data_IF_276203600221
#
_entry.id   IF_276203600221
#
_cell.length_a   1.000
_cell.length_b   1.000
_cell.length_c   1.000
_cell.angle_alpha   90.00
_cell.angle_beta   90.00
_cell.angle_gamma   90.00
#
_symmetry.space_group_name_H-M   'P 1'
#
loop_
_entity.id
_entity.type
_entity.pdbx_description
1 polymer ?
#
# COMPACT_ATOMS: atom_id res chain seq x y z
N UNK A 1 2.98 5.03 10.65
CA UNK A 1 2.26 4.12 10.89
C UNK A 1 2.39 2.89 9.66
N UNK A 2 2.11 1.56 9.88
CA UNK A 2 2.37 0.58 8.54
C UNK A 2 1.31 0.78 7.80
N UNK A 3 1.23 0.96 6.49
CA UNK A 3 0.33 1.35 6.10
C UNK A 3 0.28 -0.16 5.08
N UNK A 4 -1.39 -0.45 4.56
CA UNK A 4 -1.80 -1.57 3.74
C UNK A 4 -2.57 -1.14 3.23
N UNK A 5 -2.04 -0.99 1.49
CA UNK A 5 -3.34 -0.39 0.29
C UNK A 5 -3.66 -1.67 -0.38
N UNK A 6 -4.77 -2.25 -0.11
CA UNK A 6 -5.57 -3.27 -1.57
C UNK A 6 -6.64 -2.56 -2.02
N UNK A 7 -6.62 -3.00 -3.21
CA UNK A 7 -7.82 -2.26 -4.27
C UNK A 7 -7.66 -3.67 -5.01
N UNK A 8 -9.48 -3.22 -5.20
CA UNK A 8 -9.66 -4.20 -6.85
C UNK A 8 -10.53 -3.09 -7.58
N UNK A 9 -9.96 -2.88 -8.55
CA UNK A 9 -10.03 -1.49 -9.36
C UNK A 9 -10.57 -2.35 -11.21
N UNK A 10 -11.16 -2.33 -11.99
CA UNK A 10 -11.67 -2.76 -13.05
C UNK A 10 -10.61 -2.11 -14.32
N UNK A 11 -10.86 -0.45 -14.06
CA UNK A 11 -10.71 0.14 -15.01
C UNK A 11 -9.14 0.74 -14.94
N UNK A 12 -8.24 -0.40 -16.42
CA UNK A 12 -6.82 -1.02 -15.95
C UNK A 12 -5.87 1.13 -15.90
N UNK A 13 -7.00 2.30 -16.86
CA UNK A 13 -6.38 3.42 -16.35
C UNK A 13 -6.35 4.00 -14.98
N UNK A 14 -7.27 3.56 -13.95
CA UNK A 14 -7.86 4.18 -13.02
C UNK A 14 -6.37 3.17 -11.93
N UNK A 15 -6.75 2.15 -11.85
CA UNK A 15 -6.03 0.65 -11.59
C UNK A 15 -4.14 1.41 -11.67
N UNK A 16 -3.95 1.81 -12.99
CA UNK A 16 -2.27 2.42 -13.14
C UNK A 16 -1.89 3.85 -12.23
N UNK A 17 -3.09 4.50 -12.16
CA UNK A 17 -2.95 5.76 -11.70
C UNK A 17 -2.82 5.45 -10.20
N UNK A 18 -3.89 5.06 -9.77
CA UNK A 18 -3.53 4.36 -8.21
C UNK A 18 -2.20 3.61 -7.70
N UNK A 19 -1.93 2.97 -8.84
CA UNK A 19 -0.64 2.35 -8.30
C UNK A 19 0.92 3.19 -7.90
N UNK A 20 0.58 4.35 -9.08
CA UNK A 20 1.68 5.64 -8.93
C UNK A 20 1.16 6.30 -7.95
N UNK A 21 0.23 6.72 -7.63
CA UNK A 21 -0.36 7.40 -6.36
C UNK A 21 0.03 6.69 -4.95
N UNK A 22 0.64 5.49 -5.10
CA UNK A 22 0.66 4.60 -3.92
C UNK A 22 2.30 4.41 -3.95
N UNK A 23 2.73 4.29 -4.82
CA UNK A 23 4.40 4.65 -4.80
C UNK A 23 4.82 5.67 -4.77
N UNK A 24 4.22 6.75 -5.05
CA UNK A 24 4.65 8.75 -4.98
C UNK A 24 4.09 8.85 -3.08
N UNK A 25 3.25 7.74 -2.75
CA UNK A 25 3.21 7.97 -0.84
C UNK A 25 4.36 7.55 -0.59
N UNK A 26 5.13 6.39 -1.67
CA UNK A 26 6.41 5.67 -0.75
C UNK A 26 6.09 3.98 0.09
N UNK A 27 4.63 3.97 -0.30
CA UNK A 27 4.51 2.58 -0.52
C UNK A 27 5.20 1.08 -1.75
N UNK A 28 5.37 0.55 -1.05
CA UNK A 28 6.38 -0.74 -2.26
C UNK A 28 4.62 -1.60 -2.47
N UNK A 29 5.01 -1.89 -3.79
CA UNK A 29 3.96 -2.83 -4.21
C UNK A 29 4.34 -4.16 -4.17
N UNK A 30 3.73 -4.97 -2.98
CA UNK A 30 3.97 -6.52 -2.71
C UNK A 30 3.47 -7.27 -3.32
N UNK A 31 1.82 -7.09 -4.27
CA UNK A 31 1.29 -7.85 -5.24
C UNK A 31 0.95 -6.79 -5.98
N UNK A 32 -0.09 -7.70 -7.09
CA UNK A 32 -0.57 -6.54 -8.42
C UNK A 32 -1.60 -5.89 -7.78
N UNK A 33 -2.24 -5.44 -6.79
CA UNK A 33 -3.22 -4.86 -6.22
C UNK A 33 -2.97 -4.91 -4.93
N UNK A 34 -1.76 -5.05 -4.25
CA UNK A 34 -1.40 -4.58 -3.15
C UNK A 34 -0.22 -3.71 -2.37
N UNK A 35 -0.04 -2.91 -1.71
CA UNK A 35 0.87 -2.43 -1.48
C UNK A 35 1.46 -2.01 0.35
N UNK A 36 2.23 -1.72 0.49
CA UNK A 36 2.75 -1.84 1.80
C UNK A 36 3.86 -0.71 2.37
N UNK A 37 4.08 0.25 3.22
CA UNK A 37 4.65 0.82 3.37
C UNK A 37 4.67 1.72 4.85
N UNK A 38 5.28 2.64 5.26
CA UNK A 38 4.94 3.43 6.40
C UNK A 38 5.05 4.61 5.89
N UNK A 39 3.85 5.39 6.59
CA UNK A 39 3.41 7.23 6.15
C UNK A 39 2.66 7.41 7.46
N UNK A 40 2.74 8.79 7.48
CA UNK A 40 2.27 9.70 8.68
C UNK A 40 1.23 9.61 8.19
N UNK A 41 0.09 9.99 9.31
CA UNK A 41 -1.12 10.31 9.29
C UNK A 41 -1.92 11.47 7.99
N UNK A 42 -1.19 12.23 7.98
CA UNK A 42 -1.45 13.26 7.01
C UNK A 42 -0.72 12.72 5.44
N UNK A 43 0.20 12.12 5.47
CA UNK A 43 0.43 11.25 4.02
C UNK A 43 -0.51 10.30 4.00
N UNK A 44 -0.98 10.07 5.01
CA UNK A 44 -2.08 8.22 4.88
C UNK A 44 -3.63 9.12 4.25
N UNK A 45 -3.99 10.56 5.06
CA UNK A 45 -5.23 11.23 4.19
C UNK A 45 -5.17 11.95 3.29
N UNK A 46 -3.97 12.11 2.95
CA UNK A 46 -3.38 12.61 1.35
C UNK A 46 -3.96 11.81 -0.06
N UNK A 47 -3.21 10.23 1.07
CA UNK A 47 -3.23 9.08 -0.51
C UNK A 47 -4.79 9.44 -0.24
N UNK A 48 -5.84 9.13 0.80
CA UNK A 48 -6.65 8.71 0.64
C UNK A 48 -7.74 9.05 -0.01
N UNK A 49 -7.41 10.62 -0.12
CA UNK A 49 -8.16 11.91 -1.21
C UNK A 49 -7.94 11.45 -2.67
N UNK A 50 -6.85 11.25 -2.62
CA UNK A 50 -6.06 10.82 -4.16
C UNK A 50 -6.93 9.58 -4.99
N UNK A 51 -6.59 8.60 -3.69
CA UNK A 51 -7.30 7.59 -4.95
C UNK A 51 -8.64 7.62 -4.47
N UNK A 52 -9.64 8.15 -3.69
CA UNK A 52 -11.22 8.76 -4.07
C UNK A 52 -11.46 8.81 -5.35
N UNK A 53 -10.31 10.34 -5.89
CA UNK A 53 -10.72 10.83 -6.65
C UNK A 53 -10.56 9.92 -8.21
N UNK A 54 -9.94 8.77 -7.94
CA UNK A 54 -9.87 7.67 -9.26
C UNK A 54 -10.71 6.50 -9.45
N UNK A 55 -11.36 6.16 -8.67
CA UNK A 55 -12.02 5.04 -8.16
C UNK A 55 -13.64 5.15 -8.64
N UNK A 56 -14.11 4.49 -9.17
CA UNK A 56 -15.50 4.25 -9.42
C UNK A 56 -16.35 3.52 -8.28
N UNK A 57 -16.65 4.87 -7.09
CA UNK A 57 -17.16 4.00 -5.83
C UNK A 57 -18.55 3.26 -5.89
N UNK A 58 -19.27 2.86 -7.04
CA UNK A 58 -20.23 1.66 -7.28
C UNK A 58 -19.76 0.49 -7.28
N UNK A 59 -18.05 0.53 -7.99
CA UNK A 59 -17.28 -1.03 -8.65
C UNK A 59 -16.39 -1.16 -8.44
N UNK A 60 -15.05 -0.17 -7.83
CA UNK A 60 -14.20 -0.01 -7.19
C UNK A 60 -14.03 -0.49 -5.83
N UNK A 61 -12.96 -1.20 -5.40
CA UNK A 61 -13.12 -1.31 -3.79
C UNK A 61 -11.62 -0.93 -3.53
N UNK A 62 -11.73 -0.11 -2.33
CA UNK A 62 -9.83 0.60 -1.91
C UNK A 62 -10.10 0.08 -0.36
N UNK A 63 -9.10 -0.67 0.17
CA UNK A 63 -9.02 -0.69 1.42
C UNK A 63 -7.65 -0.10 2.30
N UNK A 64 -7.40 0.52 3.31
CA UNK A 64 -6.57 1.42 3.44
C UNK A 64 -5.99 1.15 4.88
N UNK A 65 -5.72 -0.32 5.57
CA UNK A 65 -5.43 -0.57 6.54
C UNK A 65 -4.00 0.16 7.61
N UNK A 66 -4.17 0.63 8.62
CA UNK A 66 -3.50 0.87 9.49
C UNK A 66 -2.81 -0.48 10.45
N UNK A 67 -1.77 -0.74 10.32
CA UNK A 67 -0.86 -1.76 11.17
C UNK A 67 0.20 -1.40 12.26
N UNK A 68 0.11 -2.24 13.28
CA UNK A 68 1.33 -2.12 14.04
C UNK A 68 2.48 -2.82 13.52
N UNK A 69 3.48 -3.35 14.25
CA UNK A 69 4.54 -3.60 13.90
C UNK A 69 4.66 -4.97 14.06
N UNK A 70 4.17 -5.62 14.90
CA UNK A 70 3.49 -6.98 15.40
C UNK A 70 2.85 -7.69 15.05
N UNK A 71 1.48 -6.88 14.26
CA UNK A 71 0.27 -7.86 13.53
C UNK A 71 1.34 -7.91 12.34
N UNK A 72 1.63 -7.32 11.56
CA UNK A 72 2.66 -7.35 10.41
C UNK A 72 3.94 -8.82 10.73
N UNK A 73 4.45 -8.89 11.77
CA UNK A 73 5.22 -9.65 12.01
C UNK A 73 4.60 -10.71 12.34
N UNK A 74 3.33 -11.53 12.77
CA UNK A 74 2.31 -12.12 12.42
C UNK A 74 1.85 -12.66 11.33
N UNK A 75 1.97 -11.91 10.46
CA UNK A 75 1.45 -12.18 8.91
C UNK A 75 2.01 -13.63 8.48
N UNK A 76 1.13 -14.56 7.77
CA UNK A 76 1.74 -15.64 7.27
C UNK A 76 2.10 -15.14 5.40
N UNK A 77 2.89 -15.50 5.00
CA UNK A 77 3.24 -15.59 3.90
C UNK A 77 3.67 -16.61 3.14
N UNK A 78 3.07 -16.58 2.12
CA UNK A 78 2.64 -18.08 1.27
C UNK A 78 3.41 -17.51 -0.02
N UNK A 79 3.98 -18.46 -0.84
CA UNK A 79 4.71 -18.50 -2.49
C UNK A 79 5.79 -17.33 -2.60
N UNK A 80 5.70 -16.97 -3.72
CA UNK A 80 6.63 -16.06 -3.95
C UNK A 80 6.38 -14.03 -2.44
N UNK A 81 6.02 -14.82 -2.08
CA UNK A 81 5.95 -13.14 -0.83
C UNK A 81 7.26 -12.28 -0.92
N UNK A 82 7.16 -10.78 -0.67
CA UNK A 82 8.11 -9.91 -0.33
C UNK A 82 8.81 -10.46 0.94
N UNK A 83 10.04 -9.86 0.90
CA UNK A 83 10.84 -10.12 2.17
C UNK A 83 10.34 -9.46 3.30
N UNK A 84 9.86 -9.84 4.54
CA UNK A 84 9.10 -8.82 5.49
C UNK A 84 10.63 -8.17 6.03
N UNK A 85 11.60 -8.68 5.98
CA UNK A 85 12.64 -7.66 6.53
C UNK A 85 13.26 -6.41 5.82
N UNK A 86 12.78 -6.22 4.57
CA UNK A 86 12.49 -4.80 3.94
C UNK A 86 11.34 -3.82 4.49
N UNK A 87 10.51 -4.03 4.92
CA UNK A 87 9.14 -3.73 5.75
C UNK A 87 9.61 -3.52 7.44
N UNK A 88 9.89 -4.46 8.46
CA UNK A 88 10.24 -4.16 9.59
C UNK A 88 11.77 -2.91 9.62
N UNK A 89 12.77 -3.79 8.86
CA UNK A 89 14.34 -3.19 9.76
C UNK A 89 14.41 -2.37 8.55
N UNK A 90 14.35 -2.05 7.37
CA UNK A 90 15.43 -1.64 6.37
C UNK A 90 14.81 -0.41 5.23
N UNK A 91 13.98 0.39 5.57
CA UNK A 91 13.50 1.02 4.65
C UNK A 91 14.53 2.61 5.03
N UNK A 92 15.56 1.91 6.08
CA UNK A 92 16.64 3.18 6.31
C UNK A 92 17.87 2.68 5.56
N UNK A 93 18.08 1.11 4.87
CA UNK A 93 19.08 0.87 4.28
C UNK A 93 18.90 0.86 3.13
N UNK A 94 18.45 1.18 2.14
CA UNK A 94 17.89 1.29 0.56
C UNK A 94 17.94 2.43 -0.09
N UNK A 95 18.19 4.02 1.38
CA UNK A 95 18.50 5.17 0.76
C UNK A 95 19.48 5.65 1.14
N UNK A 96 21.18 5.07 1.56
CA UNK A 96 22.03 5.49 1.28
C UNK A 96 22.77 3.96 0.22
#
# INVERSE_FOLDING_TARGET
MIIWVLYDIGKDKARTKAAKRCQQAGLYRVQFSCFLGTLTQNQKDTLQLQLEELIDEETDKVYIFPMSRGELQQTALLGQAFDKKLVTDEIRALFF
#
